data_IF_942646747444
#
_entry.id   IF_942646747444
#
_cell.length_a   1.000
_cell.length_b   1.000
_cell.length_c   1.000
_cell.angle_alpha   90.00
_cell.angle_beta   90.00
_cell.angle_gamma   90.00
#
_symmetry.space_group_name_H-M   'P 1'
#
loop_
_entity.id
_entity.type
_entity.pdbx_description
1 polymer ?
#
# COMPACT_ATOMS: atom_id res chain seq x y z
N UNK A 1 32.56 4.56 24.21
CA UNK A 1 33.05 4.80 24.98
C UNK A 1 32.95 6.39 25.96
N UNK A 2 32.26 6.40 27.13
CA UNK A 2 32.17 7.08 28.10
C UNK A 2 33.39 7.50 29.20
N UNK A 3 34.06 8.62 28.46
CA UNK A 3 35.35 9.01 29.19
C UNK A 3 34.51 10.30 30.54
N UNK A 4 35.08 9.34 31.76
CA UNK A 4 34.88 9.76 33.22
C UNK A 4 35.22 11.56 33.23
N UNK A 5 34.75 12.32 33.46
CA UNK A 5 34.91 13.68 33.40
C UNK A 5 36.25 13.84 34.26
N UNK A 6 37.28 14.98 33.81
CA UNK A 6 38.23 15.30 34.66
C UNK A 6 38.04 15.64 35.84
N UNK A 7 39.29 14.90 36.86
CA UNK A 7 39.10 15.35 38.21
C UNK A 7 38.52 16.86 39.25
N UNK A 8 39.01 18.00 37.95
CA UNK A 8 38.91 19.04 37.94
C UNK A 8 37.72 19.14 37.20
N UNK A 9 37.18 18.94 36.20
CA UNK A 9 35.67 19.43 36.04
C UNK A 9 35.05 18.77 37.14
N UNK A 10 34.89 17.86 37.92
CA UNK A 10 34.69 17.37 38.98
C UNK A 10 34.14 18.44 39.56
N UNK A 11 35.23 18.97 40.49
CA UNK A 11 36.05 19.92 41.56
C UNK A 11 35.01 21.68 41.12
N UNK A 12 34.91 21.60 39.82
CA UNK A 12 34.41 22.99 39.81
C UNK A 12 32.70 22.71 39.52
N UNK A 13 32.34 21.85 40.05
CA UNK A 13 31.10 21.72 39.54
C UNK A 13 30.40 20.81 38.38
N UNK A 14 30.96 20.32 37.98
CA UNK A 14 30.82 19.26 36.84
C UNK A 14 30.17 19.91 35.46
N UNK A 15 29.67 19.19 34.32
CA UNK A 15 29.32 19.66 33.18
C UNK A 15 27.94 20.93 32.95
N UNK A 16 28.42 21.90 32.68
CA UNK A 16 27.09 23.17 32.76
C UNK A 16 26.97 22.46 31.15
N UNK A 17 25.31 22.32 31.09
CA UNK A 17 24.31 22.27 29.74
C UNK A 17 24.08 23.64 29.48
N UNK A 18 24.13 24.65 28.80
CA UNK A 18 22.92 25.63 28.22
C UNK A 18 22.63 25.33 26.98
N UNK A 19 21.38 25.70 27.32
CA UNK A 19 20.42 25.90 26.00
C UNK A 19 20.02 27.22 25.59
N UNK A 20 20.07 27.24 23.96
CA UNK A 20 19.73 28.69 23.56
C UNK A 20 18.29 28.87 23.25
N UNK A 21 17.70 27.79 23.34
CA UNK A 21 16.28 27.39 22.91
C UNK A 21 15.91 26.36 23.80
N UNK A 22 14.39 25.99 23.76
CA UNK A 22 13.01 24.94 24.00
C UNK A 22 13.42 24.40 22.84
N UNK A 23 13.24 22.81 22.78
CA UNK A 23 12.93 21.38 21.50
C UNK A 23 11.44 21.65 21.71
N UNK A 24 11.18 21.32 20.43
CA UNK A 24 9.48 20.91 20.82
C UNK A 24 8.97 19.89 21.39
N UNK A 25 10.18 19.36 21.79
CA UNK A 25 9.56 17.86 22.61
C UNK A 25 10.32 17.61 23.89
N UNK A 26 9.84 17.54 25.11
CA UNK A 26 10.65 17.52 26.28
C UNK A 26 10.88 16.76 26.26
N UNK A 27 11.05 15.55 25.97
CA UNK A 27 12.20 14.29 25.84
C UNK A 27 13.68 14.57 25.31
N UNK A 28 13.69 15.50 24.09
CA UNK A 28 14.89 15.74 24.05
C UNK A 28 15.67 16.98 25.06
N UNK A 29 14.78 18.04 25.05
CA UNK A 29 15.53 18.76 26.51
C UNK A 29 15.30 18.01 27.62
N UNK A 30 14.84 16.86 27.97
CA UNK A 30 15.51 16.06 29.02
C UNK A 30 16.91 15.06 28.59
N UNK A 31 16.77 14.39 27.59
CA UNK A 31 17.92 14.11 26.92
C UNK A 31 19.52 15.15 26.82
N UNK A 32 18.89 16.15 26.31
CA UNK A 32 19.91 17.43 26.81
C UNK A 32 20.64 18.00 28.48
N UNK A 33 19.59 17.87 28.96
CA UNK A 33 20.26 17.56 30.26
C UNK A 33 20.91 16.70 30.95
N UNK A 34 20.23 15.84 30.79
CA UNK A 34 20.50 14.24 31.26
C UNK A 34 22.03 13.78 30.53
N UNK A 35 22.80 14.67 29.85
CA UNK A 35 24.00 14.64 29.69
C UNK A 35 25.14 15.39 30.85
N UNK A 36 24.29 16.07 31.37
CA UNK A 36 25.25 16.36 33.08
C UNK A 36 24.39 15.59 33.75
N UNK A 37 25.40 15.34 35.18
CA UNK A 37 24.78 14.47 36.16
C UNK A 37 25.00 13.39 36.31
N UNK A 38 25.62 12.78 35.30
CA UNK A 38 25.38 11.00 35.08
C UNK A 38 26.52 9.95 36.03
N UNK A 39 25.73 9.70 36.57
CA UNK A 39 26.50 8.07 37.55
C UNK A 39 26.60 9.18 39.08
N UNK A 40 25.97 10.31 39.16
CA UNK A 40 26.17 10.86 40.14
C UNK A 40 27.03 11.95 40.42
N UNK A 41 27.77 12.47 39.30
CA UNK A 41 28.98 13.57 39.24
C UNK A 41 27.75 14.59 39.21
N UNK A 42 28.31 16.00 39.81
CA UNK A 42 27.88 17.61 40.16
C UNK A 42 27.32 17.60 38.30
N UNK A 43 26.36 18.62 38.59
CA UNK A 43 26.28 19.12 37.12
C UNK A 43 25.04 20.23 37.04
N UNK A 44 25.16 21.08 36.04
CA UNK A 44 23.94 22.04 36.05
C UNK A 44 23.22 22.04 34.32
N UNK A 45 21.87 22.87 34.69
CA UNK A 45 21.37 23.07 33.19
C UNK A 45 20.67 23.64 33.28
N UNK A 46 20.90 25.14 32.41
CA UNK A 46 20.26 26.17 32.10
C UNK A 46 19.65 26.13 30.62
N UNK A 47 18.60 27.13 30.73
CA UNK A 47 17.76 27.16 28.90
C UNK A 47 17.69 28.91 29.29
N UNK A 48 18.43 28.93 27.94
CA UNK A 48 17.55 30.78 27.85
C UNK A 48 16.50 30.58 26.61
N UNK A 49 15.93 31.41 26.74
CA UNK A 49 14.21 31.28 25.88
C UNK A 49 13.87 32.71 25.30
N UNK A 50 13.51 32.96 24.19
CA UNK A 50 12.52 34.15 23.78
C UNK A 50 11.65 33.97 23.81
N UNK A 51 10.86 34.66 23.95
CA UNK A 51 9.14 35.06 23.39
C UNK A 51 9.16 34.94 22.36
N UNK A 52 10.48 35.26 20.99
CA UNK A 52 10.24 35.43 19.38
C UNK A 52 10.33 34.10 18.97
N UNK A 53 11.08 32.88 20.08
CA UNK A 53 11.02 31.28 19.75
C UNK A 53 10.22 30.84 19.44
N UNK A 54 10.41 30.09 17.66
CA UNK A 54 9.13 29.38 17.48
C UNK A 54 7.90 29.03 17.98
N UNK A 55 8.41 27.80 19.17
CA UNK A 55 7.53 27.47 20.18
C UNK A 55 6.65 28.38 20.78
N UNK A 56 7.12 29.62 21.37
CA UNK A 56 6.84 30.27 22.26
C UNK A 56 5.19 31.32 21.30
N UNK A 57 6.00 31.40 19.88
CA UNK A 57 5.60 32.16 18.62
C UNK A 57 4.07 31.27 18.49
N UNK A 58 4.36 30.05 17.95
CA UNK A 58 2.94 29.18 17.75
C UNK A 58 2.02 28.84 18.27
N UNK A 59 2.35 28.72 19.88
CA UNK A 59 1.43 28.32 20.63
C UNK A 59 0.95 29.31 22.39
N UNK A 60 1.66 30.30 22.20
CA UNK A 60 1.80 30.77 23.65
C UNK A 60 1.81 32.51 23.04
N UNK A 61 2.10 32.82 21.98
CA UNK A 61 2.11 34.35 20.91
C UNK A 61 1.57 35.32 21.84
N UNK A 62 0.15 36.03 21.91
CA UNK A 62 -0.21 37.21 22.29
C UNK A 62 -1.12 37.30 23.56
N UNK A 63 -0.84 35.99 23.93
CA UNK A 63 -1.40 35.71 25.73
C UNK A 63 -0.83 36.19 26.60
N UNK A 64 0.81 35.78 26.31
CA UNK A 64 1.70 36.08 26.66
C UNK A 64 2.44 37.51 27.04
N UNK A 65 2.37 37.82 25.46
CA UNK A 65 2.46 39.19 25.10
C UNK A 65 1.97 40.19 26.02
N UNK A 66 0.48 39.96 26.13
CA UNK A 66 -0.27 40.78 26.45
C UNK A 66 -0.26 40.56 28.36
N UNK A 67 0.26 39.75 28.63
CA UNK A 67 0.46 38.97 30.20
C UNK A 67 1.67 40.29 30.58
N UNK A 68 2.52 40.17 29.74
CA UNK A 68 4.18 40.81 30.24
C UNK A 68 4.19 42.11 29.92
N UNK A 69 2.93 42.59 29.23
CA UNK A 69 2.68 44.12 28.64
C UNK A 69 2.12 44.75 30.46
N UNK A 70 1.15 43.61 31.12
CA UNK A 70 0.19 44.06 32.07
C UNK A 70 1.38 43.58 33.38
N UNK A 71 2.51 42.87 32.94
CA UNK A 71 3.80 42.81 34.38
C UNK A 71 4.74 44.08 34.50
N UNK A 72 4.53 44.58 33.52
CA UNK A 72 5.55 45.77 33.07
C UNK A 72 7.02 45.57 32.99
N UNK A 73 7.06 44.57 32.37
CA UNK A 73 8.41 43.30 31.98
C UNK A 73 9.27 45.03 30.99
N UNK A 74 9.78 45.60 31.34
CA UNK A 74 10.91 46.19 30.32
C UNK A 74 11.61 45.65 29.19
N UNK A 75 11.69 45.86 28.36
CA UNK A 75 12.82 45.40 27.69
C UNK A 75 14.00 45.24 27.61
N UNK A 76 14.71 43.50 27.50
CA UNK A 76 15.61 43.20 27.89
C UNK A 76 15.51 42.91 29.43
N UNK A 77 14.49 42.83 30.00
CA UNK A 77 14.62 42.07 31.40
C UNK A 77 14.44 40.55 31.31
N UNK A 78 14.90 39.74 32.34
CA UNK A 78 15.49 38.94 32.61
C UNK A 78 14.14 37.80 33.19
N UNK A 79 13.02 37.34 32.69
CA UNK A 79 11.58 36.82 33.27
C UNK A 79 11.68 35.48 34.21
N UNK A 80 11.90 35.22 35.40
CA UNK A 80 11.62 34.44 36.11
C UNK A 80 10.59 33.57 36.82
N UNK A 81 9.67 33.88 36.05
CA UNK A 81 8.18 33.49 36.68
C UNK A 81 7.66 32.25 35.87
N UNK A 82 7.15 31.75 37.33
CA UNK A 82 6.66 30.16 37.00
C UNK A 82 5.61 29.72 36.36
N UNK A 83 4.72 31.32 35.77
CA UNK A 83 4.41 30.61 34.75
C UNK A 83 4.53 30.91 33.29
N UNK A 84 5.86 31.49 32.97
CA UNK A 84 6.13 31.34 31.79
C UNK A 84 6.54 29.66 31.71
N UNK A 85 7.26 28.71 32.79
CA UNK A 85 7.71 27.52 32.12
C UNK A 85 6.43 26.48 32.32
N UNK A 86 5.47 26.86 32.89
CA UNK A 86 4.19 26.49 32.52
C UNK A 86 3.44 26.29 31.12
N UNK A 87 3.78 27.57 30.42
CA UNK A 87 3.42 28.11 29.35
C UNK A 87 4.37 27.25 28.38
N UNK A 88 5.46 27.02 28.68
CA UNK A 88 6.36 26.69 27.78
C UNK A 88 5.84 24.89 27.59
N UNK A 89 5.60 24.21 28.52
CA UNK A 89 5.79 22.82 28.67
C UNK A 89 4.36 22.51 28.80
N UNK A 90 3.19 23.92 28.42
CA UNK A 90 1.87 23.36 27.81
C UNK A 90 2.07 23.87 26.02
N UNK A 91 2.75 24.34 25.56
CA UNK A 91 3.16 24.18 24.46
C UNK A 91 3.73 23.13 23.71
N UNK A 92 4.55 22.68 24.40
CA UNK A 92 5.36 21.79 24.26
C UNK A 92 4.80 20.10 24.25
N UNK A 93 3.35 19.97 25.25
CA UNK A 93 2.69 18.61 24.61
C UNK A 93 1.79 19.50 23.60
N UNK A 94 1.23 20.06 23.57
CA UNK A 94 0.20 20.68 22.43
C UNK A 94 1.00 19.90 21.14
N UNK A 95 2.49 20.59 20.88
CA UNK A 95 3.16 20.13 19.37
C UNK A 95 3.09 18.69 19.93
N UNK A 96 3.46 18.11 20.88
CA UNK A 96 3.69 16.43 20.74
C UNK A 96 2.50 16.12 20.45
N UNK A 97 1.45 16.32 21.01
CA UNK A 97 -0.07 15.80 20.50
C UNK A 97 -0.14 15.82 18.92
N UNK A 98 0.13 17.10 18.27
CA UNK A 98 -0.39 17.36 17.00
C UNK A 98 0.36 16.59 16.02
N UNK A 99 1.78 16.57 16.80
CA UNK A 99 2.67 15.60 15.91
C UNK A 99 2.62 14.32 15.96
N UNK A 100 2.01 13.79 17.42
CA UNK A 100 1.32 12.14 17.72
C UNK A 100 0.01 11.90 16.41
N UNK A 101 -0.59 12.92 16.46
CA UNK A 101 -1.82 12.69 15.62
C UNK A 101 -1.75 12.31 13.82
N UNK A 102 -0.73 14.03 13.68
CA UNK A 102 -0.25 13.41 12.40
C UNK A 102 0.49 11.95 11.91
N UNK A 103 1.20 11.38 12.58
CA UNK A 103 1.92 10.66 12.66
C UNK A 103 1.18 9.15 12.60
N UNK A 104 0.23 9.42 13.68
CA UNK A 104 -1.15 8.14 13.64
C UNK A 104 -1.85 8.10 11.94
N UNK A 105 -2.10 9.42 11.71
CA UNK A 105 -2.96 8.97 10.43
C UNK A 105 -2.30 9.08 9.43
N UNK A 106 -0.91 9.44 9.19
CA UNK A 106 0.26 8.33 8.36
C UNK A 106 0.08 7.18 8.18
N UNK A 107 0.20 6.37 9.67
CA UNK A 107 0.31 5.04 9.57
C UNK A 107 -1.23 4.26 9.76
N UNK A 108 -2.45 4.76 9.69
CA UNK A 108 -3.35 4.70 9.64
C UNK A 108 -4.00 4.51 7.67
N UNK A 109 -2.89 5.40 6.93
CA UNK A 109 -3.11 5.34 5.60
C UNK A 109 -2.25 4.46 5.26
N UNK A 110 -1.15 3.55 5.82
CA UNK A 110 0.11 3.01 5.42
C UNK A 110 -0.78 1.69 6.03
N UNK A 111 -1.02 1.18 6.84
CA UNK A 111 -1.57 0.22 7.30
C UNK A 111 -2.43 -0.54 5.87
N UNK A 112 -3.64 0.49 5.28
CA UNK A 112 -4.30 -0.38 3.95
C UNK A 112 -3.20 -0.82 3.04
N UNK A 113 -2.14 -0.30 1.84
CA UNK A 113 -0.89 -0.70 1.58
C UNK A 113 -0.22 -1.80 1.96
N UNK A 114 -0.19 -1.99 3.73
CA UNK A 114 0.75 -3.15 4.31
C UNK A 114 -0.17 -4.11 4.39
N UNK A 115 -1.26 -3.94 4.27
CA UNK A 115 -2.04 -5.38 4.32
C UNK A 115 -2.22 -6.23 2.89
N UNK A 116 -2.75 -5.22 2.08
CA UNK A 116 -2.84 -5.50 0.60
C UNK A 116 -1.17 -6.21 -0.17
N UNK A 117 0.00 -5.81 0.46
CA UNK A 117 1.30 -6.22 0.47
C UNK A 117 1.52 -7.28 1.01
N UNK A 118 1.03 -7.65 2.21
CA UNK A 118 0.86 -9.41 2.43
C UNK A 118 0.60 -10.32 2.20
N UNK A 119 -0.85 -9.55 1.31
CA UNK A 119 -1.72 -10.30 0.49
C UNK A 119 -0.61 -10.94 -1.01
N UNK A 120 -0.07 -9.57 -1.54
CA UNK A 120 0.73 -10.01 -2.91
C UNK A 120 2.00 -10.35 -2.91
N UNK A 121 2.73 -9.86 -1.41
CA UNK A 121 4.16 -11.05 -1.51
C UNK A 121 3.85 -12.38 -0.56
N UNK A 122 2.96 -12.77 -0.44
CA UNK A 122 2.54 -14.33 0.10
C UNK A 122 2.26 -15.26 -1.70
N UNK A 123 1.02 -14.43 -2.15
CA UNK A 123 1.20 -14.90 -4.14
C UNK A 123 2.88 -15.00 -4.63
N UNK A 124 3.46 -13.87 -4.30
CA UNK A 124 4.68 -13.86 -4.84
C UNK A 124 5.68 -14.91 -4.73
N UNK A 125 5.69 -15.01 -3.45
CA UNK A 125 6.67 -16.18 -2.79
C UNK A 125 6.25 -17.37 -3.36
N UNK A 126 4.79 -18.14 -3.58
CA UNK A 126 4.11 -19.27 -3.60
C UNK A 126 4.29 -19.59 -5.22
N UNK A 127 4.26 -18.18 -6.04
CA UNK A 127 4.85 -18.25 -7.45
C UNK A 127 6.17 -18.63 -7.57
N UNK A 128 6.97 -17.96 -6.47
CA UNK A 128 8.75 -18.69 -6.77
C UNK A 128 8.83 -19.86 -6.08
N UNK A 129 8.39 -20.25 -5.06
CA UNK A 129 8.49 -21.84 -4.84
C UNK A 129 7.93 -23.20 -6.03
N UNK A 130 7.26 -21.96 -6.92
CA UNK A 130 6.86 -23.35 -8.19
C UNK A 130 6.01 -24.34 -8.00
N UNK A 131 6.42 -25.26 -9.12
CA UNK A 131 5.85 -26.39 -8.61
C UNK A 131 3.83 -27.38 -9.18
N UNK A 132 3.75 -27.97 -9.34
CA UNK A 132 1.92 -28.59 -9.69
C UNK A 132 1.13 -27.68 -9.04
N UNK A 133 1.43 -26.97 -7.31
CA UNK A 133 0.58 -26.02 -6.79
C UNK A 133 0.50 -24.77 -7.85
N UNK A 134 1.55 -24.28 -7.91
CA UNK A 134 1.58 -22.80 -8.48
C UNK A 134 0.03 -23.17 -10.52
N UNK A 135 0.38 -24.27 -10.72
CA UNK A 135 -0.38 -24.70 -11.88
C UNK A 135 -1.83 -24.78 -12.00
N UNK A 136 -1.91 -25.32 -10.59
CA UNK A 136 -3.38 -25.55 -9.94
C UNK A 136 -3.89 -24.08 -9.75
N UNK A 137 -2.79 -23.11 -9.17
CA UNK A 137 -3.50 -22.16 -8.75
C UNK A 137 -3.69 -20.95 -10.12
N UNK A 138 -2.91 -21.01 -11.18
CA UNK A 138 -2.88 -20.89 -12.33
C UNK A 138 -4.55 -21.18 -13.15
N UNK A 139 -4.11 -22.21 -12.88
CA UNK A 139 -5.88 -23.24 -13.88
C UNK A 139 -6.87 -22.45 -13.08
N UNK A 140 -6.92 -22.46 -11.51
CA UNK A 140 -8.24 -21.05 -10.76
C UNK A 140 -8.22 -20.22 -11.06
N UNK A 141 -7.25 -19.29 -11.69
CA UNK A 141 -6.97 -18.21 -11.71
C UNK A 141 -8.15 -18.01 -13.19
N UNK A 142 -7.74 -19.17 -14.41
CA UNK A 142 -8.15 -19.38 -15.33
C UNK A 142 -9.24 -19.18 -15.72
N UNK A 143 -9.73 -20.17 -14.70
CA UNK A 143 -11.03 -20.83 -14.77
C UNK A 143 -12.48 -20.32 -14.36
N UNK A 144 -11.70 -18.98 -13.11
CA UNK A 144 -12.82 -18.03 -12.34
C UNK A 144 -13.06 -17.11 -14.15
N UNK A 145 -11.83 -16.45 -14.55
CA UNK A 145 -11.85 -15.33 -15.32
C UNK A 145 -12.40 -15.94 -16.75
N UNK A 146 -13.01 -17.45 -17.41
CA UNK A 146 -13.62 -18.07 -17.92
C UNK A 146 -14.98 -17.95 -17.28
N UNK A 147 -15.20 -17.95 -16.33
CA UNK A 147 -17.13 -18.00 -15.85
C UNK A 147 -17.12 -16.71 -15.64
N UNK A 148 -16.33 -15.75 -15.19
CA UNK A 148 -16.95 -14.62 -15.25
C UNK A 148 -16.72 -13.85 -17.26
N UNK A 149 -16.24 -14.25 -17.69
CA UNK A 149 -16.72 -14.17 -19.12
C UNK A 149 -17.49 -14.89 -19.66
N UNK A 150 -18.05 -15.68 -19.28
CA UNK A 150 -19.44 -16.39 -19.63
C UNK A 150 -20.83 -15.40 -19.22
N UNK A 151 -20.70 -15.38 -17.67
CA UNK A 151 -21.57 -14.48 -17.01
C UNK A 151 -21.52 -13.14 -17.84
N UNK A 152 -20.88 -12.55 -17.89
CA UNK A 152 -21.21 -11.22 -19.19
C UNK A 152 -21.66 -11.37 -20.50
N UNK A 153 -21.73 -12.47 -21.20
CA UNK A 153 -21.86 -12.76 -22.54
C UNK A 153 -23.31 -13.23 -22.14
N UNK A 154 -23.72 -13.96 -20.89
CA UNK A 154 -25.22 -14.21 -20.57
C UNK A 154 -25.94 -13.53 -19.40
N UNK A 155 -25.61 -12.24 -19.77
CA UNK A 155 -25.93 -11.15 -18.26
C UNK A 155 -27.72 -11.29 -18.61
N UNK A 156 -28.34 -11.47 -19.55
CA UNK A 156 -30.14 -11.31 -20.38
C UNK A 156 -30.46 -12.75 -18.90
N UNK A 157 -31.74 -12.34 -18.51
CA UNK A 157 -32.87 -13.39 -18.17
C UNK A 157 -32.82 -14.03 -19.23
N UNK A 158 -33.16 -13.47 -20.97
CA UNK A 158 -33.66 -14.17 -21.82
C UNK A 158 -32.91 -14.54 -23.30
N UNK A 159 -32.73 -16.03 -23.18
CA UNK A 159 -31.42 -17.08 -24.14
C UNK A 159 -31.47 -15.98 -25.15
N UNK A 160 -32.48 -15.66 -25.89
CA UNK A 160 -32.62 -15.10 -27.35
C UNK A 160 -32.06 -13.96 -27.36
N UNK A 161 -31.45 -13.00 -26.42
CA UNK A 161 -30.54 -11.92 -26.09
C UNK A 161 -29.13 -12.25 -25.85
N UNK A 162 -29.17 -13.48 -25.65
CA UNK A 162 -27.28 -14.10 -25.00
C UNK A 162 -26.14 -13.81 -26.60
N UNK A 163 -25.36 -13.30 -26.49
CA UNK A 163 -24.15 -13.06 -27.79
C UNK A 163 -23.12 -14.58 -27.42
N UNK A 164 -23.31 -15.48 -28.00
CA UNK A 164 -23.18 -16.69 -28.16
C UNK A 164 -21.93 -16.11 -28.52
N UNK A 165 -22.49 -15.76 -30.29
CA UNK A 165 -20.93 -15.86 -30.84
C UNK A 165 -19.82 -15.13 -30.51
N UNK A 166 -20.28 -13.59 -29.91
CA UNK A 166 -19.43 -12.90 -29.30
C UNK A 166 -18.37 -14.01 -28.31
N UNK A 167 -19.23 -14.56 -27.47
CA UNK A 167 -18.61 -15.23 -26.42
C UNK A 167 -17.59 -16.52 -27.11
N UNK A 168 -18.27 -17.07 -28.40
CA UNK A 168 -17.20 -18.10 -28.85
C UNK A 168 -15.86 -17.67 -29.55
N UNK A 169 -16.21 -16.29 -30.10
CA UNK A 169 -15.30 -14.68 -30.44
C UNK A 169 -14.22 -14.67 -29.70
N UNK A 170 -14.48 -14.42 -27.98
CA UNK A 170 -13.85 -14.37 -27.28
C UNK A 170 -12.69 -15.18 -26.03
N UNK A 171 -13.35 -15.90 -26.44
CA UNK A 171 -12.54 -17.87 -25.73
C UNK A 171 -11.54 -17.80 -27.24
N UNK A 172 -11.76 -18.12 -28.58
CA UNK A 172 -10.81 -18.05 -29.34
C UNK A 172 -9.72 -17.33 -29.15
N UNK A 173 -10.18 -16.05 -29.09
CA UNK A 173 -8.76 -15.17 -29.18
C UNK A 173 -7.97 -15.36 -27.65
N UNK A 174 -8.95 -15.48 -26.45
CA UNK A 174 -8.10 -15.10 -25.45
C UNK A 174 -7.35 -16.56 -24.92
N UNK A 175 -7.69 -17.35 -25.40
CA UNK A 175 -7.58 -19.00 -24.85
C UNK A 175 -7.11 -19.82 -26.08
N UNK A 176 -7.12 -19.56 -27.28
CA UNK A 176 -6.66 -20.24 -28.88
C UNK A 176 -7.32 -21.41 -28.67
N UNK A 177 -8.71 -21.58 -28.32
CA UNK A 177 -9.63 -22.84 -28.38
C UNK A 177 -10.80 -22.47 -28.71
N UNK A 178 -11.64 -23.17 -29.34
CA UNK A 178 -12.91 -22.98 -30.14
C UNK A 178 -14.17 -23.96 -29.36
N UNK A 179 -15.56 -23.05 -28.94
CA UNK A 179 -16.28 -24.12 -28.84
C UNK A 179 -17.14 -24.39 -29.56
N UNK A 180 -16.56 -25.82 -30.43
CA UNK A 180 -17.52 -26.08 -31.29
C UNK A 180 -18.73 -26.70 -31.14
N UNK A 181 -19.16 -27.22 -29.88
CA UNK A 181 -20.47 -27.78 -29.38
C UNK A 181 -21.34 -26.52 -28.85
N UNK A 182 -21.22 -24.70 -28.91
CA UNK A 182 -22.03 -24.46 -28.17
C UNK A 182 -22.95 -23.80 -30.07
N UNK A 183 -23.73 -23.39 -30.36
CA UNK A 183 -24.82 -23.08 -31.34
C UNK A 183 -23.99 -21.38 -31.40
N UNK A 184 -24.33 -20.86 -33.01
CA UNK A 184 -23.84 -19.50 -32.96
C UNK A 184 -24.80 -18.52 -32.95
N UNK A 185 -26.34 -19.09 -32.75
CA UNK A 185 -27.51 -18.13 -32.00
C UNK A 185 -28.29 -19.52 -30.81
N UNK A 186 -28.75 -18.64 -29.96
CA UNK A 186 -29.44 -19.10 -28.93
C UNK A 186 -30.65 -20.10 -29.01
N UNK A 187 -31.24 -19.86 -30.32
CA UNK A 187 -32.77 -20.41 -30.95
C UNK A 187 -31.96 -21.36 -32.17
N UNK A 188 -30.69 -22.16 -32.19
CA UNK A 188 -30.75 -23.15 -33.45
C UNK A 188 -30.34 -24.21 -32.30
N UNK A 189 -30.36 -24.64 -31.02
CA UNK A 189 -30.55 -25.28 -29.68
C UNK A 189 -31.93 -26.12 -30.46
N UNK A 190 -32.59 -27.82 -30.57
CA UNK A 190 -32.79 -28.75 -30.42
C UNK A 190 -34.42 -28.07 -29.65
N UNK A 191 -35.62 -27.97 -30.25
CA UNK A 191 -36.85 -27.76 -29.50
C UNK A 191 -36.89 -28.36 -28.26
N UNK A 192 -36.45 -29.21 -27.88
CA UNK A 192 -36.64 -30.06 -26.65
C UNK A 192 -35.53 -29.43 -25.71
N UNK A 193 -34.92 -29.28 -25.27
CA UNK A 193 -33.91 -28.59 -24.47
C UNK A 193 -32.94 -27.37 -24.85
N UNK A 194 -33.72 -26.12 -24.26
CA UNK A 194 -33.07 -25.41 -24.48
C UNK A 194 -31.69 -25.03 -23.56
N UNK A 195 -30.45 -24.62 -24.54
CA UNK A 195 -29.05 -24.16 -23.77
C UNK A 195 -29.29 -24.02 -21.79
N UNK A 196 -28.91 -24.57 -21.02
CA UNK A 196 -28.99 -24.05 -20.10
C UNK A 196 -27.05 -23.41 -19.21
N UNK A 197 -27.53 -22.63 -18.65
CA UNK A 197 -26.23 -21.20 -18.57
C UNK A 197 -25.00 -22.14 -17.64
N UNK A 198 -25.31 -23.07 -16.89
CA UNK A 198 -24.64 -24.02 -16.57
C UNK A 198 -23.83 -24.76 -17.34
N UNK A 199 -24.38 -25.49 -18.55
CA UNK A 199 -23.76 -26.15 -19.77
C UNK A 199 -22.56 -25.52 -20.68
N UNK A 200 -23.26 -24.22 -20.57
CA UNK A 200 -22.66 -23.15 -21.48
C UNK A 200 -20.66 -23.11 -20.56
N UNK A 201 -21.59 -22.88 -19.43
CA UNK A 201 -20.07 -22.73 -18.31
C UNK A 201 -18.48 -24.53 -18.44
N UNK A 202 -19.95 -25.05 -18.13
CA UNK A 202 -19.33 -26.32 -18.08
C UNK A 202 -18.33 -26.91 -19.94
N UNK A 203 -19.17 -26.16 -20.60
CA UNK A 203 -18.33 -26.59 -22.18
C UNK A 203 -17.38 -25.44 -22.62
N UNK A 204 -17.18 -24.13 -21.71
CA UNK A 204 -16.21 -22.92 -21.76
C UNK A 204 -15.42 -23.54 -20.91
N UNK A 205 -15.47 -24.08 -20.10
CA UNK A 205 -14.78 -24.90 -18.59
C UNK A 205 -13.48 -25.91 -19.82
N UNK A 206 -14.51 -26.96 -19.91
CA UNK A 206 -13.84 -28.10 -20.23
C UNK A 206 -12.47 -27.95 -21.59
N UNK A 207 -13.23 -26.90 -22.56
CA UNK A 207 -12.80 -26.49 -23.45
C UNK A 207 -11.46 -25.61 -23.23
N UNK A 208 -11.29 -24.72 -22.60
CA UNK A 208 -9.98 -24.18 -22.09
C UNK A 208 -9.06 -25.10 -20.89
N UNK A 209 -9.99 -25.51 -20.18
CA UNK A 209 -8.85 -26.68 -19.20
C UNK A 209 -8.03 -27.78 -20.65
N UNK A 210 -8.98 -28.32 -20.97
CA UNK A 210 -7.88 -29.22 -22.30
C UNK A 210 -7.00 -28.38 -23.03
N UNK A 211 -7.17 -27.11 -23.24
CA UNK A 211 -6.07 -26.25 -23.74
C UNK A 211 -4.95 -25.92 -23.60
N UNK A 212 -5.50 -25.31 -21.45
CA UNK A 212 -4.47 -25.36 -20.44
C UNK A 212 -3.46 -26.70 -20.69
N UNK A 213 -3.90 -28.00 -20.16
CA UNK A 213 -2.80 -28.64 -20.16
C UNK A 213 -2.37 -28.89 -21.86
N UNK A 214 -2.35 -29.22 -23.01
CA UNK A 214 -1.26 -28.68 -23.77
C UNK A 214 -0.87 -27.79 -23.84
N UNK A 215 -1.14 -26.81 -24.14
CA UNK A 215 -0.23 -25.61 -23.24
C UNK A 215 0.99 -25.76 -22.46
N UNK A 216 0.46 -26.31 -21.19
CA UNK A 216 1.43 -26.94 -20.07
C UNK A 216 2.31 -27.67 -20.69
N UNK A 217 2.44 -29.15 -21.47
CA UNK A 217 2.75 -29.71 -22.10
C UNK A 217 3.85 -29.89 -22.70
N UNK A 218 3.19 -28.95 -23.49
CA UNK A 218 3.93 -28.00 -24.88
C UNK A 218 5.61 -27.47 -24.30
N UNK A 219 4.88 -27.15 -23.31
CA UNK A 219 6.24 -26.53 -22.45
C UNK A 219 7.50 -27.57 -21.92
N UNK A 220 6.84 -28.61 -21.89
CA UNK A 220 8.02 -29.83 -21.22
C UNK A 220 8.69 -29.42 -20.20
N UNK A 221 10.46 -29.49 -20.35
CA UNK A 221 11.09 -29.29 -19.12
C UNK A 221 10.95 -28.09 -18.93
N UNK A 222 10.53 -26.89 -19.13
CA UNK A 222 10.49 -25.85 -18.97
C UNK A 222 9.09 -25.26 -18.43
N UNK A 223 8.44 -25.77 -18.79
CA UNK A 223 7.07 -25.48 -17.78
C UNK A 223 6.60 -24.99 -16.67
N UNK A 224 7.54 -25.58 -15.43
CA UNK A 224 7.81 -24.63 -13.95
C UNK A 224 8.47 -23.56 -13.95
N UNK A 225 8.97 -22.82 -15.04
CA UNK A 225 10.15 -21.84 -14.98
C UNK A 225 9.14 -20.58 -16.13
N UNK A 226 8.61 -21.16 -17.00
CA UNK A 226 7.62 -20.77 -17.74
C UNK A 226 6.25 -20.10 -16.95
N UNK A 227 5.72 -20.82 -16.03
CA UNK A 227 4.66 -20.73 -15.06
C UNK A 227 5.06 -19.26 -14.46
N UNK A 228 6.30 -19.73 -13.10
CA UNK A 228 6.73 -18.99 -12.51
C UNK A 228 7.32 -17.41 -13.09
N UNK A 229 8.03 -17.59 -14.12
CA UNK A 229 7.64 -16.59 -14.84
C UNK A 229 7.21 -15.73 -15.05
N UNK A 230 5.75 -16.39 -15.50
CA UNK A 230 4.85 -15.46 -15.75
C UNK A 230 4.01 -14.66 -14.73
N UNK A 231 3.55 -15.75 -13.93
CA UNK A 231 3.13 -15.00 -12.48
C UNK A 231 3.79 -14.02 -11.63
N UNK A 232 5.09 -14.19 -11.72
CA UNK A 232 5.71 -13.24 -11.13
C UNK A 232 5.63 -12.04 -11.88
N UNK A 233 6.04 -12.03 -13.27
CA UNK A 233 6.30 -10.95 -13.80
C UNK A 233 4.59 -9.94 -14.59
N UNK A 234 3.59 -10.77 -13.92
CA UNK A 234 2.24 -10.12 -14.19
C UNK A 234 1.94 -9.55 -12.30
N UNK A 235 2.29 -10.24 -11.63
CA UNK A 235 2.64 -9.70 -9.82
C UNK A 235 3.00 -8.96 -10.06
N UNK A 236 4.63 -8.63 -10.38
CA UNK A 236 5.44 -7.48 -10.04
C UNK A 236 4.67 -5.92 -10.85
N UNK A 237 4.35 -6.43 -12.10
CA UNK A 237 4.15 -5.27 -12.96
C UNK A 237 2.24 -4.63 -11.99
N UNK A 238 1.83 -5.75 -12.15
CA UNK A 238 0.21 -4.93 -11.79
C UNK A 238 0.75 -4.30 -10.35
N UNK A 239 1.25 -4.71 -8.99
CA UNK A 239 1.60 -4.91 -8.28
C UNK A 239 2.43 -2.78 -8.45
N UNK A 240 3.24 -2.90 -8.75
CA UNK A 240 3.81 -1.34 -9.23
C UNK A 240 2.78 -0.46 -9.61
N UNK A 241 2.14 -0.32 -10.89
CA UNK A 241 1.12 -0.23 -11.09
C UNK A 241 0.03 0.61 -10.22
N UNK A 242 -0.08 -0.16 -9.01
CA UNK A 242 -1.51 -0.12 -8.30
C UNK A 242 -0.70 0.40 -6.99
N UNK A 243 0.05 0.40 -6.99
CA UNK A 243 1.05 1.70 -5.66
C UNK A 243 1.21 3.06 -6.04
N UNK A 244 1.40 3.12 -7.41
CA UNK A 244 1.34 4.83 -8.19
C UNK A 244 -0.12 5.18 -7.76
N UNK A 245 -1.01 3.97 -8.34
CA UNK A 245 -2.54 4.31 -8.18
C UNK A 245 -3.08 4.68 -6.75
N UNK A 246 -2.50 4.17 -5.72
CA UNK A 246 -2.72 4.16 -4.26
C UNK A 246 -2.21 5.85 -4.25
N UNK A 247 -1.05 6.21 -4.29
CA UNK A 247 -0.29 7.27 -4.16
C UNK A 247 -1.07 7.92 -4.60
N UNK A 248 -1.63 8.89 -5.94
CA UNK A 248 -2.49 8.94 -6.42
C UNK A 248 -3.50 9.66 -5.95
N UNK A 249 -4.37 8.65 -5.45
CA UNK A 249 -5.35 8.44 -4.48
C UNK A 249 -5.16 8.56 -2.93
N UNK A 250 -4.18 8.56 -2.56
CA UNK A 250 -3.78 9.32 -1.19
C UNK A 250 -3.48 10.92 -1.28
N UNK A 251 -2.90 11.61 -2.79
CA UNK A 251 -2.48 12.60 -2.53
C UNK A 251 -4.34 13.64 -3.21
N UNK A 252 -5.47 12.68 -3.51
CA UNK A 252 -6.54 13.12 -3.84
C UNK A 252 -7.58 13.26 -2.82
N UNK A 253 -7.11 12.33 -1.67
CA UNK A 253 -8.38 11.96 -0.86
C UNK A 253 -9.25 12.91 0.33
N UNK A 254 -7.50 14.19 0.57
CA UNK A 254 -8.29 14.79 0.57
C UNK A 254 -9.08 15.75 0.60
N UNK A 255 -9.00 15.98 -0.43
CA UNK A 255 -10.57 17.11 -1.05
C UNK A 255 -11.72 16.50 -0.92
N UNK A 256 -12.01 14.94 -0.52
CA UNK A 256 -13.52 14.82 -0.16
C UNK A 256 -13.95 14.87 1.43
N UNK A 257 -13.22 15.98 2.08
CA UNK A 257 -13.52 16.17 2.72
C UNK A 257 -14.54 17.76 2.80
N UNK A 258 -13.82 18.30 2.12
CA UNK A 258 -15.14 19.38 1.81
C UNK A 258 -16.79 18.85 1.73
N UNK A 259 -16.65 17.36 1.26
CA UNK A 259 -18.30 16.94 0.95
C UNK A 259 -18.29 16.22 2.77
N UNK A 260 -18.14 16.29 3.45
CA UNK A 260 -18.10 15.81 5.47
C UNK A 260 -18.07 14.52 5.46
N UNK A 261 -17.37 13.85 4.45
CA UNK A 261 -17.19 12.69 4.28
C UNK A 261 -15.19 12.42 5.52
N UNK A 262 -15.09 11.20 6.12
CA UNK A 262 -13.96 10.79 6.90
C UNK A 262 -12.87 10.52 5.65
N UNK A 263 -11.93 11.56 5.38
CA UNK A 263 -11.03 11.24 3.84
C UNK A 263 -10.21 10.09 4.79
N UNK A 264 -10.56 9.75 5.34
CA UNK A 264 -9.51 7.68 5.82
C UNK A 264 -10.70 6.71 5.85
N UNK A 265 -11.79 7.41 5.77
CA UNK A 265 -12.96 6.20 5.42
C UNK A 265 -12.87 5.83 4.36
N UNK A 266 -13.46 7.15 3.65
CA UNK A 266 -13.29 6.84 2.12
C UNK A 266 -11.42 6.41 1.11
N UNK A 267 -10.71 6.73 1.64
CA UNK A 267 -9.53 6.03 1.21
C UNK A 267 -9.71 4.92 1.52
N UNK A 268 -9.42 3.79 2.23
CA UNK A 268 -9.71 2.59 2.77
C UNK A 268 -10.76 2.24 1.47
N UNK A 269 -11.60 2.56 1.76
CA UNK A 269 -12.95 2.42 0.54
C UNK A 269 -12.50 2.01 -0.72
N UNK A 270 -12.05 3.28 -1.03
CA UNK A 270 -11.62 3.11 -2.90
C UNK A 270 -10.34 2.19 -2.45
N UNK A 271 -9.39 2.14 -2.16
CA UNK A 271 -8.10 1.24 -1.79
C UNK A 271 -8.79 -0.04 -2.14
N UNK A 272 -9.22 -0.27 -1.45
CA UNK A 272 -10.23 -2.23 -1.44
C UNK A 272 -11.21 -1.92 -2.37
N UNK A 273 -11.41 -1.45 -3.05
CA UNK A 273 -12.31 -1.57 -4.43
C UNK A 273 -10.91 -1.46 -5.49
N UNK A 274 -10.40 -0.59 -5.66
CA UNK A 274 -8.98 -0.79 -6.47
C UNK A 274 -8.01 -2.07 -6.19
N UNK A 275 -7.92 -2.78 -5.33
CA UNK A 275 -7.19 -3.88 -4.77
C UNK A 275 -7.94 -5.04 -5.40
N UNK A 276 -9.27 -4.65 -5.29
CA UNK A 276 -10.37 -6.30 -6.18
C UNK A 276 -9.97 -6.33 -7.29
N UNK A 277 -10.25 -4.66 -8.09
CA UNK A 277 -10.09 -4.89 -9.71
C UNK A 277 -8.36 -5.18 -9.90
N UNK A 278 -7.20 -4.84 -9.21
CA UNK A 278 -6.29 -5.35 -9.59
C UNK A 278 -5.96 -6.86 -9.62
N UNK A 279 -6.59 -7.90 -8.43
CA UNK A 279 -6.77 -9.03 -8.52
C UNK A 279 -7.30 -9.89 -9.57
N UNK A 280 -8.72 -8.90 -10.19
CA UNK A 280 -9.41 -9.33 -11.09
C UNK A 280 -8.63 -9.12 -12.19
N UNK A 281 -7.78 -8.19 -12.41
CA UNK A 281 -6.98 -7.79 -13.72
C UNK A 281 -5.58 -9.05 -13.96
N UNK A 282 -5.10 -9.32 -13.08
CA UNK A 282 -4.24 -10.43 -12.21
C UNK A 282 -4.74 -11.41 -12.83
N UNK A 283 -5.91 -11.75 -12.90
CA UNK A 283 -6.22 -13.22 -13.08
C UNK A 283 -6.22 -13.17 -14.78
N UNK A 284 -7.39 -12.38 -15.57
CA UNK A 284 -7.07 -12.34 -16.57
C UNK A 284 -5.94 -11.93 -17.21
N UNK A 285 -4.77 -11.10 -16.97
CA UNK A 285 -3.31 -11.08 -17.49
C UNK A 285 -3.01 -12.08 -17.32
N UNK A 286 -2.59 -13.33 -16.49
CA UNK A 286 -2.06 -14.15 -16.12
C UNK A 286 -2.63 -15.23 -17.53
N UNK A 287 -3.85 -15.84 -17.51
CA UNK A 287 -4.62 -16.83 -18.35
C UNK A 287 -3.76 -16.01 -20.02
N UNK A 288 -4.08 -14.60 -20.37
CA UNK A 288 -3.75 -14.26 -21.48
C UNK A 288 -2.46 -14.14 -21.94
N UNK A 289 -1.44 -13.76 -20.76
CA UNK A 289 0.21 -14.39 -21.01
C UNK A 289 0.41 -15.55 -21.18
N UNK A 290 0.01 -16.85 -20.24
CA UNK A 290 0.29 -18.30 -20.87
C UNK A 290 0.31 -18.72 -22.13
N UNK A 291 -1.20 -17.87 -22.37
CA UNK A 291 -1.74 -18.72 -23.82
C UNK A 291 -1.07 -18.32 -24.86
N UNK A 292 -0.55 -17.29 -24.71
CA UNK A 292 0.17 -16.45 -25.59
C UNK A 292 2.20 -16.86 -25.53
N UNK A 293 2.29 -17.24 -24.62
CA UNK A 293 3.55 -17.35 -24.53
C UNK A 293 4.27 -18.40 -25.47
N UNK A 294 5.49 -18.71 -25.98
CA UNK A 294 6.07 -19.61 -26.79
C UNK A 294 7.42 -19.70 -26.02
N UNK A 295 7.92 -21.09 -26.57
CA UNK A 295 9.52 -21.20 -25.98
C UNK A 295 10.18 -20.76 -27.30
N UNK A 296 10.82 -19.69 -27.53
CA UNK A 296 11.53 -19.26 -28.40
C UNK A 296 12.64 -20.38 -28.87
N UNK A 297 12.82 -21.15 -30.10
CA UNK A 297 14.45 -21.66 -30.40
C UNK A 297 15.18 -20.51 -29.83
N UNK A 298 16.92 -21.46 -29.45
CA UNK A 298 17.14 -20.51 -29.56
C UNK A 298 18.07 -20.50 -30.59
N UNK A 299 18.38 -18.45 -31.00
CA UNK A 299 19.04 -18.53 -32.08
C UNK A 299 20.35 -19.15 -32.41
N UNK A 300 19.89 -20.19 -33.46
CA UNK A 300 21.74 -20.04 -33.79
C UNK A 300 22.53 -18.99 -34.07
N UNK A 301 23.59 -19.07 -33.47
CA UNK A 301 24.82 -17.86 -33.68
C UNK A 301 24.89 -18.16 -34.73
N UNK A 302 25.56 -17.26 -36.04
CA UNK A 302 25.66 -17.61 -37.22
C UNK A 302 27.12 -18.32 -36.84
N UNK A 303 27.37 -18.96 -37.08
CA UNK A 303 29.49 -19.72 -37.55
C UNK A 303 30.35 -18.19 -37.40
N UNK A 304 31.26 -18.76 -36.98
CA UNK A 304 32.10 -17.16 -37.15
C UNK A 304 32.99 -17.17 -38.18
#
# INVERSE_FOLDING_TARGET
FESKPDDFVIQVGGLQILGSERHESRRIDRQLRGRSGRQGDPGSSQFFISVEDDLMRLFVGDRLANAMDKLGASEGEVITHPMVTRAIETAQKRVESNNFESRKRLLDYDDVMNQQREVIYDRRLFALEGGEDLKGEMWEMIEHNVQSTVDEYLESEHEEEWDLSGLKRRITLDYFTALKSLPDEAGEADEDHGLEVHEIHQMAVDAVHEQFHRKIDGFGEHAEGVTSYIMLSVIDGKWKDHLYDLDHLKASIGFRGWGQKDPLVEYKKEAYEMFVDLMDDLRGTVGNLLFKAQIGQPRQQPPP
#
